data_IF_516160165536
#
_entry.id   IF_516160165536
#
_cell.length_a   1.000
_cell.length_b   1.000
_cell.length_c   1.000
_cell.angle_alpha   90.00
_cell.angle_beta   90.00
_cell.angle_gamma   90.00
#
_symmetry.space_group_name_H-M   'P 1'
#
loop_
_entity.id
_entity.type
_entity.pdbx_description
1 polymer ?
#
# COMPACT_ATOMS: atom_id res chain seq x y z
N UNK A 1 -1.96 5.26 3.91
CA UNK A 1 -0.73 5.89 3.29
C UNK A 1 -0.53 4.71 2.17
N UNK A 2 -0.01 5.22 1.30
CA UNK A 2 0.36 4.54 0.04
C UNK A 2 2.27 4.37 -0.02
N UNK A 3 2.60 3.47 -0.48
CA UNK A 3 4.18 3.74 -0.67
C UNK A 3 3.76 3.93 -2.35
N UNK A 4 4.52 4.78 -2.85
CA UNK A 4 4.25 4.56 -4.64
C UNK A 4 5.32 5.55 -5.29
N UNK A 5 6.46 4.25 -5.59
CA UNK A 5 7.72 4.34 -6.33
C UNK A 5 7.15 4.94 -7.52
N UNK A 6 8.11 6.03 -7.78
CA UNK A 6 8.26 6.29 -9.14
C UNK A 6 9.12 5.04 -10.14
N UNK A 7 8.46 4.29 -10.60
CA UNK A 7 9.17 3.47 -11.28
C UNK A 7 9.77 4.19 -12.65
N UNK A 8 9.63 5.25 -13.18
CA UNK A 8 10.26 5.70 -14.33
C UNK A 8 11.25 6.73 -13.96
N UNK A 9 11.72 7.04 -13.03
CA UNK A 9 12.88 7.72 -12.40
C UNK A 9 14.37 7.60 -13.43
N UNK A 10 14.50 9.10 -13.64
CA UNK A 10 15.84 9.20 -14.32
C UNK A 10 17.23 8.19 -14.04
N UNK A 11 17.25 8.51 -12.34
CA UNK A 11 17.77 7.59 -11.62
C UNK A 11 17.56 6.24 -10.81
N UNK A 12 18.07 5.14 -11.82
CA UNK A 12 17.66 4.14 -11.47
C UNK A 12 17.81 3.38 -10.11
N UNK A 13 18.44 3.71 -9.77
CA UNK A 13 18.86 3.79 -7.76
C UNK A 13 17.45 3.99 -7.19
N UNK A 14 16.89 5.19 -7.50
CA UNK A 14 15.62 5.51 -6.65
C UNK A 14 13.95 4.87 -7.37
N UNK A 15 14.13 4.14 -8.15
CA UNK A 15 13.26 3.64 -8.73
C UNK A 15 12.81 2.26 -7.79
N UNK A 16 11.61 2.05 -7.55
CA UNK A 16 10.71 0.97 -6.61
C UNK A 16 11.38 1.34 -5.07
N UNK A 17 12.04 2.56 -4.44
CA UNK A 17 12.56 3.16 -3.15
C UNK A 17 10.72 3.13 -2.34
N UNK A 18 10.77 2.93 -1.58
CA UNK A 18 9.69 3.17 -0.28
C UNK A 18 9.33 4.38 0.06
N UNK A 19 9.94 5.63 -0.05
CA UNK A 19 10.30 7.08 0.20
C UNK A 19 9.59 7.60 -0.07
N UNK A 20 8.72 7.51 -1.28
CA UNK A 20 7.44 8.56 -1.12
C UNK A 20 6.10 7.56 -1.27
N UNK A 21 6.20 8.56 -0.07
CA UNK A 21 4.72 8.01 0.48
C UNK A 21 3.47 9.24 0.16
N UNK A 22 2.18 8.97 -0.18
CA UNK A 22 1.07 9.41 -0.30
C UNK A 22 -0.04 9.33 0.24
N UNK A 23 -0.75 10.15 0.58
CA UNK A 23 -1.81 10.00 1.43
C UNK A 23 -2.89 9.40 0.50
N UNK A 24 -3.99 9.01 0.90
CA UNK A 24 -5.11 7.74 0.55
C UNK A 24 -6.02 9.16 -0.80
N UNK A 25 -6.00 9.95 -0.19
CA UNK A 25 -6.96 11.36 -0.69
C UNK A 25 -6.50 11.62 -2.24
N UNK A 26 -5.25 11.30 -2.09
CA UNK A 26 -4.00 11.70 -3.08
C UNK A 26 -4.72 11.70 -4.75
N UNK A 27 -5.00 9.80 -4.56
CA UNK A 27 -5.91 9.32 -5.89
C UNK A 27 -7.77 9.43 -5.86
N UNK A 28 -7.88 10.02 -5.16
CA UNK A 28 -9.76 10.12 -5.29
C UNK A 28 -10.75 9.18 -4.93
N UNK A 29 -9.85 8.04 -4.93
CA UNK A 29 -10.55 6.84 -4.85
C UNK A 29 -10.25 6.11 -6.39
N UNK A 30 -9.84 6.55 -7.29
CA UNK A 30 -9.52 6.28 -8.79
C UNK A 30 -8.74 5.33 -9.23
N UNK A 31 -7.78 5.20 -7.96
CA UNK A 31 -6.77 4.42 -8.57
C UNK A 31 -7.40 2.75 -8.40
N UNK A 32 -7.39 2.11 -9.47
CA UNK A 32 -7.64 0.64 -9.76
C UNK A 32 -6.53 -0.16 -9.07
N UNK A 33 -7.16 -1.32 -7.96
CA UNK A 33 -6.21 -2.33 -7.42
C UNK A 33 -6.83 -3.69 -7.87
N UNK A 34 -6.28 -4.27 -8.61
CA UNK A 34 -6.45 -5.67 -8.84
C UNK A 34 -6.37 -6.93 -7.54
N UNK A 35 -5.29 -6.57 -7.04
CA UNK A 35 -4.83 -7.28 -5.79
C UNK A 35 -4.23 -6.61 -4.62
N UNK A 36 -4.64 -7.00 -3.67
CA UNK A 36 -4.92 -6.79 -2.00
C UNK A 36 -3.72 -8.07 -1.46
N UNK A 37 -2.67 -7.43 -0.69
CA UNK A 37 -1.99 -8.73 -0.03
C UNK A 37 -2.07 -7.89 1.49
N UNK A 38 -1.99 -9.34 2.35
CA UNK A 38 -1.94 -8.96 3.89
C UNK A 38 -1.10 -9.83 4.76
N UNK A 39 0.12 -9.81 5.59
CA UNK A 39 0.92 -10.89 5.42
C UNK A 39 2.53 -10.93 5.62
N UNK A 40 2.76 -9.40 5.60
CA UNK A 40 4.43 -9.07 5.81
C UNK A 40 4.83 -8.78 7.24
N UNK A 41 6.04 -8.55 7.47
CA UNK A 41 6.36 -8.76 8.72
C UNK A 41 6.57 -7.99 9.76
N UNK A 42 5.03 -6.71 9.23
CA UNK A 42 4.97 -5.89 10.07
C UNK A 42 3.29 -6.20 10.67
N UNK A 43 3.06 -7.08 10.11
CA UNK A 43 1.35 -7.69 10.49
C UNK A 43 1.55 -8.66 12.03
N UNK A 44 0.61 -8.20 12.79
CA UNK A 44 0.01 -8.69 13.97
C UNK A 44 -1.01 -9.64 14.34
N UNK A 45 -1.32 -10.41 15.25
CA UNK A 45 -2.23 -11.42 15.55
C UNK A 45 -3.38 -9.97 15.81
N UNK A 46 -3.02 -8.72 16.30
CA UNK A 46 -4.39 -7.74 16.26
C UNK A 46 -4.45 -6.98 15.07
N UNK A 47 -4.01 -6.71 14.19
CA UNK A 47 -4.13 -6.55 13.12
C UNK A 47 -4.77 -7.33 12.05
N UNK A 48 -5.03 -8.62 11.74
CA UNK A 48 -5.63 -9.71 11.29
C UNK A 48 -7.52 -10.22 11.34
N UNK A 49 -7.21 -9.82 13.19
CA UNK A 49 -8.59 -9.89 13.66
C UNK A 49 -9.35 -8.50 13.63
N UNK A 50 -8.62 -7.25 12.96
CA UNK A 50 -9.17 -5.74 12.62
C UNK A 50 -10.02 -6.44 10.76
N UNK A 51 -8.38 -6.90 10.33
CA UNK A 51 -9.08 -6.82 8.73
C UNK A 51 -10.34 -7.68 8.68
N UNK A 52 -10.49 -8.92 9.75
CA UNK A 52 -11.36 -10.10 9.67
C UNK A 52 -12.94 -9.49 9.91
N UNK A 53 -12.87 -8.30 11.01
CA UNK A 53 -14.09 -7.59 10.91
C UNK A 53 -14.14 -6.59 9.55
N UNK A 54 -13.50 -6.12 8.65
CA UNK A 54 -13.49 -5.43 7.56
C UNK A 54 -13.91 -6.56 6.80
N UNK A 55 -14.01 -7.37 6.39
CA UNK A 55 -14.08 -8.40 5.59
C UNK A 55 -15.42 -9.06 5.69
N UNK A 56 -15.79 -9.49 7.03
CA UNK A 56 -16.89 -10.04 7.27
C UNK A 56 -18.46 -9.33 7.58
N UNK A 57 -18.51 -9.27 6.63
CA UNK A 57 -19.77 -9.08 5.66
C UNK A 57 -20.81 -10.10 5.75
#
# INVERSE_FOLDING_TARGET
MIADPDVHNEDVSKRYTHDTIRNLSYYNGEKIVDLGFVGSCMVHKGDLKILLRCLEI
#
